data_IF_806720689521
#
_entry.id   IF_806720689521
#
_cell.length_a   1.000
_cell.length_b   1.000
_cell.length_c   1.000
_cell.angle_alpha   90.00
_cell.angle_beta   90.00
_cell.angle_gamma   90.00
#
_symmetry.space_group_name_H-M   'P 1'
#
loop_
_entity.id
_entity.type
_entity.pdbx_description
1 polymer ?
#
# COMPACT_ATOMS: atom_id res chain seq x y z
N UNK A 1 -44.73 -54.74 36.93
CA UNK A 1 -42.89 -53.90 37.68
C UNK A 1 -42.36 -52.97 36.25
N UNK A 2 -42.42 -51.78 36.26
CA UNK A 2 -42.49 -50.75 35.26
C UNK A 2 -40.90 -50.46 35.66
N UNK A 3 -39.65 -51.03 34.50
CA UNK A 3 -38.43 -49.64 34.79
C UNK A 3 -38.37 -48.82 33.66
N UNK A 4 -38.29 -48.00 34.87
CA UNK A 4 -37.43 -46.20 34.38
C UNK A 4 -36.49 -46.64 33.86
N UNK A 5 -36.37 -46.20 32.45
CA UNK A 5 -34.67 -45.85 32.15
C UNK A 5 -34.55 -44.20 32.02
N UNK A 6 -33.75 -44.01 32.89
CA UNK A 6 -33.02 -42.73 33.07
C UNK A 6 -31.81 -42.71 32.17
N UNK A 7 -32.29 -41.66 30.47
CA UNK A 7 -31.52 -41.37 29.71
C UNK A 7 -30.81 -40.18 30.39
N UNK A 8 -29.17 -40.29 30.84
CA UNK A 8 -28.46 -39.28 31.43
C UNK A 8 -27.85 -38.54 29.95
N UNK A 9 -28.30 -37.23 29.65
CA UNK A 9 -27.44 -36.63 28.73
C UNK A 9 -26.39 -35.75 29.10
N UNK A 10 -25.12 -36.22 28.74
CA UNK A 10 -23.76 -35.00 29.35
C UNK A 10 -23.42 -34.32 28.06
N UNK A 11 -24.00 -33.03 28.47
CA UNK A 11 -23.79 -31.64 27.86
C UNK A 11 -22.30 -31.34 27.36
N UNK A 12 -21.54 -31.77 26.22
CA UNK A 12 -19.88 -31.53 25.90
C UNK A 12 -20.30 -30.35 25.64
N UNK A 13 -19.56 -29.42 26.54
CA UNK A 13 -19.52 -27.67 26.33
C UNK A 13 -18.13 -27.52 25.98
N UNK A 14 -17.95 -27.28 24.44
CA UNK A 14 -16.72 -26.98 23.92
C UNK A 14 -16.41 -25.27 24.39
N UNK A 15 -15.35 -25.29 25.07
CA UNK A 15 -14.99 -23.89 25.11
C UNK A 15 -13.99 -23.73 23.91
N UNK A 16 -14.56 -22.62 23.45
CA UNK A 16 -13.63 -22.37 22.46
C UNK A 16 -12.64 -21.26 22.50
N UNK A 17 -11.27 -21.29 22.87
CA UNK A 17 -10.57 -20.57 23.46
C UNK A 17 -10.35 -20.30 22.38
N UNK A 18 -10.96 -18.62 22.27
CA UNK A 18 -10.41 -17.32 21.15
C UNK A 18 -9.36 -17.13 21.56
N UNK A 19 -8.35 -17.16 20.99
CA UNK A 19 -7.31 -16.31 21.31
C UNK A 19 -7.74 -15.02 20.60
N UNK A 20 -7.47 -14.12 21.19
CA UNK A 20 -7.54 -12.77 21.21
C UNK A 20 -5.91 -12.54 20.44
N UNK A 21 -6.02 -12.39 19.04
CA UNK A 21 -4.70 -12.09 18.16
C UNK A 21 -4.55 -10.23 18.78
N UNK A 22 -3.19 -10.07 19.16
CA UNK A 22 -2.69 -8.62 19.06
C UNK A 22 -2.75 -7.90 17.94
N UNK A 23 -3.61 -6.58 18.27
CA UNK A 23 -3.89 -6.11 17.03
C UNK A 23 -3.14 -4.07 17.48
N UNK A 24 -2.89 -3.58 16.54
CA UNK A 24 -2.99 -1.98 16.90
C UNK A 24 -4.70 -1.43 16.25
N UNK A 25 -4.83 -0.73 16.93
CA UNK A 25 -5.91 0.15 16.00
C UNK A 25 -5.83 1.07 16.08
N UNK A 26 -5.77 1.83 14.69
CA UNK A 26 -5.37 2.79 13.80
C UNK A 26 -6.94 3.99 13.67
N UNK A 27 -7.18 4.75 14.36
CA UNK A 27 -8.43 5.41 14.38
C UNK A 27 -8.13 6.81 13.57
N UNK A 28 -9.09 7.13 12.16
CA UNK A 28 -8.64 8.16 11.46
C UNK A 28 -9.57 8.99 11.24
N UNK A 29 -9.59 10.17 11.55
CA UNK A 29 -10.05 11.45 11.88
C UNK A 29 -10.17 12.64 11.00
N UNK A 30 -11.45 12.56 10.09
CA UNK A 30 -11.64 13.28 9.60
C UNK A 30 -12.43 14.57 9.29
N UNK A 31 -12.63 15.79 10.37
CA UNK A 31 -12.87 17.21 10.64
C UNK A 31 -13.99 18.20 9.51
N UNK A 32 -13.58 17.48 8.24
CA UNK A 32 -14.01 18.03 7.18
C UNK A 32 -15.35 17.72 6.72
N UNK A 33 -16.12 19.06 6.26
CA UNK A 33 -17.75 18.64 5.37
C UNK A 33 -17.45 17.76 4.50
N UNK A 34 -15.99 17.60 4.02
CA UNK A 34 -15.76 16.69 2.28
C UNK A 34 -15.37 15.05 2.93
N UNK A 35 -15.49 14.45 1.64
CA UNK A 35 -14.92 12.92 1.88
C UNK A 35 -13.10 13.16 1.41
N UNK A 36 -12.67 12.23 2.17
CA UNK A 36 -11.23 12.20 2.10
C UNK A 36 -10.94 10.81 1.51
N UNK A 37 -10.62 10.69 0.38
CA UNK A 37 -10.43 9.39 -0.69
C UNK A 37 -8.67 9.00 -0.49
N UNK A 38 -8.14 8.02 -0.09
CA UNK A 38 -6.83 7.31 -0.40
C UNK A 38 -5.83 8.70 0.61
N UNK A 39 -6.12 9.00 1.52
CA UNK A 39 -5.17 9.56 2.14
C UNK A 39 -3.90 8.98 2.98
N UNK A 40 -3.19 9.52 2.58
CA UNK A 40 -1.67 8.68 3.69
C UNK A 40 -1.92 9.22 4.91
N UNK A 41 -2.06 7.33 5.76
CA UNK A 41 -1.87 7.16 7.12
C UNK A 41 -0.33 6.97 7.25
N UNK A 42 0.26 7.12 8.17
CA UNK A 42 1.66 6.87 8.72
C UNK A 42 1.60 6.43 10.03
N UNK A 43 2.09 5.26 10.54
CA UNK A 43 2.40 4.50 11.63
C UNK A 43 3.72 4.17 11.73
N UNK A 44 4.41 4.80 12.91
CA UNK A 44 6.00 4.24 13.24
C UNK A 44 5.81 2.64 13.61
N UNK A 45 6.80 2.02 12.70
CA UNK A 45 6.83 0.10 12.98
C UNK A 45 7.37 0.24 14.56
N UNK A 46 7.92 0.92 15.21
CA UNK A 46 8.28 0.64 16.29
C UNK A 46 7.01 0.62 17.53
N UNK A 47 5.75 1.51 17.07
CA UNK A 47 5.01 1.64 18.20
C UNK A 47 4.26 -0.08 17.96
N UNK A 48 3.88 -0.27 16.43
CA UNK A 48 3.39 -1.94 16.36
C UNK A 48 3.92 -3.17 16.87
N UNK A 49 5.57 -3.11 16.34
CA UNK A 49 6.25 -4.47 17.25
C UNK A 49 5.99 -4.05 18.35
N UNK A 50 6.10 -2.88 19.17
CA UNK A 50 5.64 -2.93 20.63
C UNK A 50 4.26 -3.48 21.02
N UNK A 51 3.60 -3.05 20.55
CA UNK A 51 2.13 -3.47 20.87
C UNK A 51 1.60 -5.28 20.89
N UNK A 52 2.12 -5.73 19.29
CA UNK A 52 1.79 -6.67 18.85
C UNK A 52 2.90 -7.82 19.12
N UNK A 53 3.90 -7.39 20.32
CA UNK A 53 5.01 -8.51 20.45
C UNK A 53 6.18 -9.13 19.34
N UNK A 54 5.61 -8.51 18.16
CA UNK A 54 6.55 -9.24 16.79
C UNK A 54 7.92 -9.75 16.79
N UNK A 55 7.69 -11.11 16.59
CA UNK A 55 9.27 -11.15 16.02
C UNK A 55 9.77 -10.90 15.10
N UNK A 56 11.13 -10.59 14.55
CA UNK A 56 12.33 -9.89 13.79
C UNK A 56 11.33 -10.74 12.25
N UNK A 57 11.00 -11.25 11.88
CA UNK A 57 10.35 -11.97 10.51
C UNK A 57 8.80 -11.92 10.17
N UNK A 58 8.67 -11.43 11.66
CA UNK A 58 6.84 -11.35 11.22
C UNK A 58 6.45 -10.54 10.29
N UNK A 59 5.25 -11.01 9.58
CA UNK A 59 4.93 -10.15 8.34
C UNK A 59 3.09 -9.92 8.72
N UNK A 60 3.46 -8.20 8.97
CA UNK A 60 2.15 -7.80 9.28
C UNK A 60 0.92 -7.42 8.08
N UNK A 61 -0.33 -6.98 7.94
CA UNK A 61 -1.54 -6.90 7.64
C UNK A 61 -2.26 -5.71 7.56
N UNK A 62 -2.59 -4.89 7.51
CA UNK A 62 -3.49 -4.01 7.20
C UNK A 62 -4.74 -3.72 7.54
N UNK A 63 -5.76 -3.51 7.91
CA UNK A 63 -7.12 -4.26 7.74
C UNK A 63 -8.35 -3.13 7.97
N UNK A 64 -9.02 -3.06 6.91
CA UNK A 64 -10.22 -1.74 7.17
C UNK A 64 -11.45 -2.39 7.60
N UNK A 65 -12.54 -1.78 8.36
CA UNK A 65 -14.00 -1.86 9.39
C UNK A 65 -14.27 -3.08 8.79
N UNK A 66 -14.17 -3.33 7.42
CA UNK A 66 -14.87 -5.11 6.92
C UNK A 66 -13.91 -5.99 7.28
N UNK A 67 -12.64 -5.62 7.58
CA UNK A 67 -11.56 -6.63 7.28
C UNK A 67 -10.77 -7.26 6.22
N UNK A 68 -10.86 -6.54 5.64
CA UNK A 68 -10.65 -6.69 3.99
C UNK A 68 -9.33 -5.93 4.37
N UNK A 69 -7.90 -7.00 4.01
CA UNK A 69 -6.85 -6.20 3.55
C UNK A 69 -6.33 -5.08 2.45
N UNK A 70 -5.84 -4.13 3.24
CA UNK A 70 -5.76 -2.65 2.77
C UNK A 70 -4.49 -2.69 2.07
N UNK A 71 -3.05 -2.17 0.82
CA UNK A 71 -2.11 -2.32 0.61
C UNK A 71 -1.38 -1.30 1.66
N UNK A 72 -0.37 -1.54 1.99
CA UNK A 72 0.51 -0.46 2.79
C UNK A 72 2.27 -1.28 2.20
N UNK A 73 3.14 -0.31 2.78
CA UNK A 73 4.23 -0.08 2.56
C UNK A 73 4.84 0.07 3.71
N UNK A 74 5.88 -1.06 4.05
CA UNK A 74 7.20 0.09 4.93
C UNK A 74 8.44 1.06 4.49
N UNK A 75 8.01 2.13 4.74
CA UNK A 75 9.56 2.95 4.51
C UNK A 75 10.45 3.06 4.59
N UNK A 76 11.90 3.31 4.34
CA UNK A 76 13.18 3.68 4.70
C UNK A 76 13.08 4.05 5.92
N UNK A 77 12.28 4.68 6.22
CA UNK A 77 12.22 5.48 7.83
C UNK A 77 11.39 4.44 8.85
N UNK A 78 11.27 3.79 8.49
CA UNK A 78 10.57 2.36 9.24
C UNK A 78 9.34 2.82 9.62
N UNK A 79 8.14 3.27 8.62
CA UNK A 79 6.96 3.69 8.58
C UNK A 79 6.10 2.95 8.28
N UNK A 80 4.86 2.39 8.38
CA UNK A 80 3.97 1.59 7.83
C UNK A 80 3.25 3.22 7.30
N UNK A 81 2.90 2.59 5.85
CA UNK A 81 2.19 3.95 5.31
C UNK A 81 0.79 3.06 5.05
N UNK A 82 -0.43 3.19 4.74
CA UNK A 82 -1.40 2.93 3.91
C UNK A 82 -2.47 4.04 3.33
N UNK A 83 -3.14 3.69 2.41
CA UNK A 83 -4.50 4.68 1.80
C UNK A 83 -5.17 5.05 2.73
N UNK A 84 -6.13 5.42 3.44
CA UNK A 84 -7.09 5.61 4.11
C UNK A 84 -8.55 6.67 3.26
N UNK A 85 -9.58 5.84 3.66
CA UNK A 85 -11.08 6.93 3.32
C UNK A 85 -11.61 6.88 4.70
N UNK A 86 -12.33 8.36 4.44
CA UNK A 86 -13.30 8.82 5.76
C UNK A 86 -13.80 9.61 5.15
N UNK A 87 -15.06 9.27 5.13
CA UNK A 87 -16.50 10.18 5.05
C UNK A 87 -16.21 11.76 5.73
N UNK A 88 -16.78 12.41 5.22
CA UNK A 88 -17.36 13.93 5.97
C UNK A 88 -17.34 13.68 7.19
N UNK A 89 -16.73 14.90 8.11
CA UNK A 89 -16.96 14.65 9.63
C UNK A 89 -17.77 13.30 10.03
N UNK A 90 -16.79 12.07 9.42
CA UNK A 90 -16.37 11.12 9.90
C UNK A 90 -15.15 10.30 10.51
N UNK A 91 -14.89 9.25 11.17
CA UNK A 91 -14.03 8.17 11.58
C UNK A 91 -14.04 7.24 10.45
N UNK A 92 -12.96 6.75 10.26
CA UNK A 92 -12.59 5.18 10.26
C UNK A 92 -11.33 4.70 10.81
N UNK A 93 -11.89 3.12 10.82
CA UNK A 93 -10.86 2.37 11.99
C UNK A 93 -9.88 1.22 11.04
N UNK A 94 -8.97 1.32 11.20
CA UNK A 94 -7.86 0.45 10.68
C UNK A 94 -7.43 -0.27 11.75
N UNK A 95 -6.74 -1.75 11.29
CA UNK A 95 -6.14 -2.59 12.23
C UNK A 95 -5.18 -3.30 11.57
N UNK A 96 -3.81 -3.01 12.11
CA UNK A 96 -2.89 -3.49 12.15
C UNK A 96 -2.95 -4.73 13.13
N UNK A 97 -2.01 -6.11 12.35
CA UNK A 97 -1.80 -7.43 13.13
C UNK A 97 -0.94 -8.42 12.11
N UNK A 98 -0.37 -9.25 12.76
CA UNK A 98 0.69 -10.36 12.38
C UNK A 98 -0.41 -11.37 11.19
N UNK A 99 -0.09 -11.19 10.05
CA UNK A 99 -1.12 -12.06 9.13
C UNK A 99 -0.05 -12.09 7.74
N UNK A 100 -0.59 -12.86 6.59
CA UNK A 100 0.35 -12.55 5.36
C UNK A 100 -0.66 -11.97 4.32
N UNK A 101 0.34 -11.22 4.06
CA UNK A 101 -0.04 -9.96 2.64
C UNK A 101 -0.41 -10.42 1.62
N UNK A 102 -1.55 -10.02 1.24
CA UNK A 102 -2.15 -10.14 -0.10
C UNK A 102 -1.64 -9.70 -0.64
N UNK A 103 -1.30 -10.33 -2.53
CA UNK A 103 -0.69 -9.63 -3.55
C UNK A 103 -2.25 -8.69 -3.95
N UNK A 104 -1.14 -7.05 -3.98
CA UNK A 104 -1.80 -5.56 -4.74
C UNK A 104 -1.35 -5.76 -6.09
N UNK A 105 -2.23 -5.01 -6.76
CA UNK A 105 -1.38 -4.80 -8.08
C UNK A 105 -0.55 -3.47 -7.66
N UNK A 106 0.57 -3.38 -8.64
CA UNK A 106 1.53 -2.31 -8.27
C UNK A 106 0.92 -1.08 -9.15
N UNK A 107 0.69 0.07 -8.34
CA UNK A 107 0.19 1.44 -8.85
C UNK A 107 0.98 2.43 -9.15
N UNK A 108 1.85 2.21 -8.12
CA UNK A 108 3.46 3.22 -8.89
C UNK A 108 5.16 2.56 -8.92
N UNK A 109 6.17 3.17 -9.88
CA UNK A 109 6.64 2.36 -10.31
C UNK A 109 7.81 3.90 -10.48
N UNK A 110 9.04 3.50 -10.40
CA UNK A 110 10.57 4.36 -10.64
C UNK A 110 11.58 3.94 -10.50
N UNK A 111 12.43 4.30 -11.52
CA UNK A 111 13.80 3.64 -11.71
C UNK A 111 14.69 5.07 -12.54
N UNK A 112 15.97 4.65 -12.05
CA UNK A 112 16.82 5.18 -12.72
C UNK A 112 17.37 4.59 -14.19
N UNK A 113 17.64 5.74 -15.44
CA UNK A 113 17.76 5.22 -16.48
C UNK A 113 18.76 5.66 -16.93
N UNK A 114 20.51 5.25 -16.58
CA UNK A 114 21.37 5.67 -17.34
C UNK A 114 21.11 5.44 -18.89
N UNK A 115 20.59 4.38 -19.51
CA UNK A 115 20.69 4.74 -21.01
C UNK A 115 19.74 5.76 -21.89
N UNK A 116 19.08 6.65 -21.22
CA UNK A 116 18.64 7.91 -21.59
C UNK A 116 18.95 8.69 -20.74
N UNK A 117 20.41 9.07 -20.92
CA UNK A 117 21.41 10.05 -20.56
C UNK A 117 21.40 10.65 -19.26
N UNK A 118 20.85 9.59 -18.37
CA UNK A 118 20.75 9.12 -16.60
C UNK A 118 19.54 10.28 -15.99
N UNK A 119 18.45 9.78 -16.78
CA UNK A 119 17.09 10.19 -16.25
C UNK A 119 16.82 9.65 -15.11
N UNK A 120 15.70 10.13 -14.15
CA UNK A 120 15.00 8.94 -13.02
C UNK A 120 13.77 9.61 -13.97
N UNK A 121 12.79 8.44 -13.99
CA UNK A 121 11.28 8.84 -14.16
C UNK A 121 10.66 7.82 -13.35
N UNK A 122 9.57 8.43 -12.78
CA UNK A 122 8.62 7.65 -11.57
C UNK A 122 6.88 7.42 -12.07
N UNK A 123 5.87 6.80 -12.02
CA UNK A 123 4.88 6.70 -11.94
C UNK A 123 4.23 6.40 -11.23
N UNK A 124 2.99 6.55 -11.35
CA UNK A 124 1.63 5.92 -10.55
C UNK A 124 0.20 5.86 -11.92
N UNK A 125 -0.66 5.18 -11.32
CA UNK A 125 -2.07 4.97 -12.05
C UNK A 125 -3.10 6.34 -13.29
N UNK A 126 -2.29 7.50 -12.61
CA UNK A 126 -2.43 8.87 -13.05
C UNK A 126 -2.17 9.29 -14.22
N UNK A 127 -0.61 9.83 -12.91
CA UNK A 127 0.48 10.57 -13.82
C UNK A 127 1.50 9.78 -14.13
N UNK A 128 2.97 10.13 -14.92
CA UNK A 128 3.89 9.68 -15.01
C UNK A 128 5.06 11.09 -15.19
N UNK A 129 6.17 11.08 -14.48
CA UNK A 129 7.05 12.31 -14.26
C UNK A 129 8.16 11.87 -14.66
N UNK A 130 9.06 12.63 -15.51
CA UNK A 130 10.75 12.43 -16.24
C UNK A 130 10.93 13.44 -15.44
N UNK A 131 12.99 13.67 -14.64
CA UNK A 131 13.62 14.58 -14.42
C UNK A 131 14.67 14.38 -15.26
N UNK A 132 15.53 15.00 -16.21
CA UNK A 132 16.69 14.89 -16.78
C UNK A 132 17.74 14.76 -15.99
N UNK A 133 18.22 13.93 -16.20
CA UNK A 133 19.94 13.64 -15.96
C UNK A 133 21.06 14.28 -16.00
N UNK A 134 21.87 14.30 -15.62
CA UNK A 134 23.17 15.03 -15.40
C UNK A 134 24.32 14.68 -16.85
N UNK A 135 24.13 13.68 -17.42
CA UNK A 135 24.39 13.44 -18.15
C UNK A 135 24.16 14.19 -19.24
N UNK A 136 22.69 14.63 -19.77
CA UNK A 136 22.43 15.25 -21.19
C UNK A 136 22.61 16.77 -21.05
N UNK A 137 23.12 17.77 -20.01
CA UNK A 137 24.02 18.58 -20.47
C UNK A 137 25.68 17.67 -20.94
N UNK A 138 26.15 17.15 -20.87
CA UNK A 138 27.25 16.65 -22.22
C UNK A 138 27.19 16.65 -23.30
N UNK A 139 26.10 16.74 -23.52
CA UNK A 139 25.13 16.25 -24.81
C UNK A 139 25.51 17.90 -25.46
N UNK A 140 25.46 18.75 -24.60
CA UNK A 140 25.03 20.23 -25.50
C UNK A 140 23.74 21.22 -25.15
N UNK A 141 22.55 19.62 -24.93
CA UNK A 141 21.23 20.26 -24.30
C UNK A 141 21.30 21.17 -22.81
N UNK A 142 20.46 21.37 -23.15
CA UNK A 142 20.54 22.78 -21.66
C UNK A 142 18.75 22.58 -21.42
N UNK A 143 18.00 21.45 -20.67
CA UNK A 143 17.05 21.11 -20.88
C UNK A 143 17.39 20.62 -19.12
N UNK A 144 16.20 21.70 -18.80
CA UNK A 144 16.70 21.81 -17.13
C UNK A 144 14.80 21.29 -16.76
N UNK A 145 14.60 20.89 -15.73
CA UNK A 145 12.80 20.77 -14.99
C UNK A 145 12.38 18.89 -15.46
N UNK A 146 11.30 19.11 -14.90
CA UNK A 146 10.25 17.83 -15.28
C UNK A 146 9.39 18.04 -16.57
N UNK A 147 9.47 16.98 -17.34
CA UNK A 147 8.44 16.25 -17.95
C UNK A 147 6.81 15.36 -17.03
N UNK A 148 6.02 15.98 -17.32
CA UNK A 148 5.01 15.49 -16.54
C UNK A 148 4.02 14.99 -18.19
N UNK A 149 3.43 13.72 -17.85
CA UNK A 149 2.88 12.95 -18.79
C UNK A 149 1.42 12.32 -17.87
N UNK A 150 0.33 12.97 -17.86
CA UNK A 150 -1.37 12.59 -17.61
C UNK A 150 -1.51 11.86 -18.40
N UNK A 151 -2.22 10.62 -17.53
CA UNK A 151 -2.84 9.68 -18.15
C UNK A 151 -4.12 9.36 -18.35
N UNK A 152 -4.44 9.67 -19.88
CA UNK A 152 -6.02 10.17 -20.17
C UNK A 152 -7.25 8.91 -20.22
N UNK A 153 -6.06 7.92 -20.78
CA UNK A 153 -7.08 6.80 -21.02
C UNK A 153 -6.63 4.97 -20.85
N UNK A 154 -5.31 5.52 -19.98
CA UNK A 154 -4.86 4.25 -19.32
C UNK A 154 -4.76 4.02 -17.74
N UNK A 155 -4.38 3.10 -17.00
CA UNK A 155 -3.95 3.39 -15.46
C UNK A 155 -2.52 2.34 -15.87
N UNK A 156 -2.27 1.96 -17.01
CA UNK A 156 -0.88 0.93 -17.11
C UNK A 156 0.38 2.06 -16.99
N UNK A 157 1.32 1.07 -16.88
CA UNK A 157 3.05 1.82 -17.31
C UNK A 157 3.35 2.26 -18.05
N UNK A 158 3.16 3.73 -18.35
CA UNK A 158 3.77 3.84 -19.80
C UNK A 158 5.00 4.63 -20.10
N UNK A 159 6.07 4.78 -19.02
CA UNK A 159 7.19 5.15 -18.94
C UNK A 159 8.23 4.60 -19.61
N UNK A 160 8.65 3.01 -19.83
CA UNK A 160 9.34 1.89 -20.26
C UNK A 160 8.82 2.11 -21.94
N UNK A 161 7.62 2.16 -22.55
CA UNK A 161 6.81 1.76 -23.66
C UNK A 161 7.75 3.49 -24.25
N UNK A 162 7.45 4.50 -23.56
CA UNK A 162 7.61 5.78 -24.49
C UNK A 162 9.28 5.86 -24.40
N UNK A 163 10.01 5.31 -23.69
CA UNK A 163 11.82 5.09 -23.54
C UNK A 163 12.13 4.15 -24.69
N UNK A 164 11.33 3.14 -25.07
CA UNK A 164 11.60 2.11 -26.05
C UNK A 164 11.18 2.79 -27.18
N UNK A 165 10.10 3.73 -27.66
CA UNK A 165 10.20 4.51 -28.71
C UNK A 165 11.08 5.47 -28.48
N UNK A 166 11.53 6.23 -28.07
CA UNK A 166 12.75 7.03 -27.96
C UNK A 166 13.97 6.88 -27.97
N UNK A 167 14.36 5.35 -28.06
CA UNK A 167 15.85 4.84 -28.21
C UNK A 167 15.86 3.85 -28.93
N UNK A 168 14.19 3.38 -29.84
CA UNK A 168 14.60 3.00 -31.06
C UNK A 168 14.97 3.91 -32.42
N UNK A 169 16.17 3.57 -33.21
CA UNK A 169 17.17 4.10 -34.25
C UNK A 169 15.95 4.27 -35.38
N UNK A 170 14.60 3.46 -35.43
CA UNK A 170 13.22 3.47 -36.41
C UNK A 170 12.42 4.37 -35.87
N UNK A 171 12.10 4.94 -34.96
CA UNK A 171 11.07 5.84 -34.58
C UNK A 171 11.84 7.68 -34.15
N UNK A 172 12.96 7.57 -34.52
CA UNK A 172 13.86 9.22 -34.61
C UNK A 172 13.75 9.71 -36.07
N UNK A 173 12.23 9.80 -36.88
CA UNK A 173 12.43 10.30 -38.11
C UNK A 173 11.70 11.72 -37.80
#
# INVERSE_FOLDING_TARGET
MKKLFLLLATAFVCFACTTTKDVVTVTVSNPLAMERSNEMVEVAMSDIANQLKLADTAQIVVLNADGQQVPYQITYDEKVIFPASVAANGTAVYTIQAGTPEAFAVKACGRYYPERVDDVAWENDLVAFRAYGPALQKTGERAFGYDVWTKYNTTEPVVEARYAGELNPETKA
#
